data_IF_828681838327
#
_entry.id   IF_828681838327
#
_cell.length_a   1.000
_cell.length_b   1.000
_cell.length_c   1.000
_cell.angle_alpha   90.00
_cell.angle_beta   90.00
_cell.angle_gamma   90.00
#
_symmetry.space_group_name_H-M   'P 1'
#
loop_
_entity.id
_entity.type
_entity.pdbx_description
1 polymer ?
#
# COMPACT_ATOMS: atom_id res chain seq x y z
N UNK A 1 -10.21 14.78 -5.87
CA UNK A 1 -11.40 13.33 -5.49
C UNK A 1 -10.41 12.17 -5.66
N UNK A 2 -11.12 10.94 -5.37
CA UNK A 2 -10.05 9.70 -4.94
C UNK A 2 -10.30 9.09 -6.42
N UNK A 3 -10.70 9.79 -7.47
CA UNK A 3 -10.35 9.11 -8.79
C UNK A 3 -8.84 9.41 -9.61
N UNK A 4 -8.94 11.01 -8.89
CA UNK A 4 -7.51 11.32 -9.39
C UNK A 4 -6.46 10.70 -9.20
N UNK A 5 -6.20 10.09 -8.13
CA UNK A 5 -5.53 8.85 -7.33
C UNK A 5 -5.52 7.70 -8.61
N UNK A 6 -6.74 7.21 -8.78
CA UNK A 6 -6.55 6.24 -9.51
C UNK A 6 -6.06 6.35 -11.17
N UNK A 7 -6.77 7.64 -11.38
CA UNK A 7 -5.79 7.69 -12.73
C UNK A 7 -4.10 8.05 -12.48
N UNK A 8 -3.73 8.40 -11.33
CA UNK A 8 -2.39 8.69 -10.83
C UNK A 8 -1.73 7.55 -11.41
N UNK A 9 -2.26 6.51 -10.47
CA UNK A 9 -1.67 4.96 -10.55
C UNK A 9 -2.32 4.05 -11.66
N UNK A 10 -2.74 4.89 -12.68
CA UNK A 10 -2.91 4.03 -13.74
C UNK A 10 -3.56 2.90 -13.83
N UNK A 11 -4.59 2.46 -12.59
CA UNK A 11 -5.53 1.66 -12.01
C UNK A 11 -6.84 1.78 -12.59
N UNK A 12 -7.42 1.38 -13.24
CA UNK A 12 -8.85 1.04 -13.36
C UNK A 12 -9.67 -0.01 -12.07
N UNK A 13 -10.32 1.15 -11.42
CA UNK A 13 -10.98 0.26 -10.25
C UNK A 13 -12.10 -0.54 -10.66
N UNK A 14 -12.60 -1.42 -10.47
CA UNK A 14 -14.14 -1.86 -10.55
C UNK A 14 -14.83 -1.63 -9.49
N UNK A 15 -14.24 -1.25 -8.34
CA UNK A 15 -15.15 -0.69 -7.18
C UNK A 15 -13.86 0.37 -6.65
N UNK A 16 -14.03 1.47 -6.20
CA UNK A 16 -13.66 2.51 -6.02
C UNK A 16 -13.25 2.62 -5.00
N UNK A 17 -14.44 2.13 -3.71
CA UNK A 17 -14.57 1.99 -2.56
C UNK A 17 -13.29 1.47 -1.92
N UNK A 18 -12.58 0.28 -2.80
CA UNK A 18 -11.72 -0.60 -2.28
C UNK A 18 -10.46 0.68 -2.49
N UNK A 19 -10.19 1.55 -3.13
CA UNK A 19 -9.01 2.35 -3.11
C UNK A 19 -8.91 3.58 -2.15
N UNK A 20 -10.28 4.06 -1.35
CA UNK A 20 -11.41 4.35 -0.70
C UNK A 20 -10.43 4.27 0.99
N UNK A 21 -10.60 2.80 1.06
CA UNK A 21 -10.68 2.08 1.90
C UNK A 21 -9.34 1.51 2.38
N UNK A 22 -8.40 1.34 1.11
CA UNK A 22 -6.92 1.66 1.49
C UNK A 22 -5.93 2.24 1.77
N UNK A 23 -6.95 3.67 1.90
CA UNK A 23 -6.35 5.32 2.39
C UNK A 23 -7.11 5.48 3.40
N UNK A 24 -7.83 4.65 4.36
CA UNK A 24 -8.59 5.16 4.94
C UNK A 24 -7.65 4.39 5.90
N UNK A 25 -6.73 4.94 7.40
CA UNK A 25 -6.24 4.41 8.51
C UNK A 25 -7.71 4.21 9.86
N UNK A 26 -6.99 3.26 10.38
CA UNK A 26 -7.53 3.10 11.54
C UNK A 26 -8.30 4.33 13.15
N UNK A 27 -7.42 5.18 12.46
CA UNK A 27 -7.12 6.25 13.43
C UNK A 27 -8.69 6.86 13.14
N UNK A 28 -9.01 7.37 11.53
CA UNK A 28 -9.95 8.13 11.05
C UNK A 28 -11.22 7.68 11.47
N UNK A 29 -11.52 5.97 12.03
CA UNK A 29 -12.82 5.37 12.26
C UNK A 29 -13.24 6.06 13.50
N UNK A 30 -12.39 6.09 14.21
CA UNK A 30 -12.87 6.33 15.90
C UNK A 30 -12.56 7.61 16.10
N UNK A 31 -12.66 8.36 15.19
CA UNK A 31 -13.27 10.14 15.17
C UNK A 31 -14.45 10.47 14.46
N UNK A 32 -14.66 9.18 13.50
CA UNK A 32 -15.53 9.51 12.37
C UNK A 32 -17.23 8.01 12.34
N UNK A 33 -17.67 8.26 13.32
CA UNK A 33 -18.77 7.24 13.67
C UNK A 33 -19.65 6.47 12.21
N UNK A 34 -19.76 7.75 11.72
CA UNK A 34 -20.84 7.54 11.23
C UNK A 34 -20.15 7.05 9.34
N UNK A 35 -18.82 7.02 9.43
CA UNK A 35 -17.62 6.65 8.14
C UNK A 35 -17.99 5.25 7.77
N UNK A 36 -18.43 4.96 6.47
CA UNK A 36 -18.98 3.45 6.02
C UNK A 36 -18.20 2.51 5.68
N UNK A 37 -16.90 2.54 5.20
CA UNK A 37 -16.11 2.20 4.52
C UNK A 37 -15.16 1.55 6.07
N UNK A 38 -14.16 0.88 6.00
CA UNK A 38 -13.67 -0.33 7.04
C UNK A 38 -12.05 0.38 6.73
N UNK A 39 -11.15 -0.09 7.96
CA UNK A 39 -9.71 0.57 7.59
C UNK A 39 -9.27 -0.62 6.76
N UNK A 40 -7.72 0.37 6.37
CA UNK A 40 -7.04 -0.46 5.62
C UNK A 40 -6.33 -1.74 6.11
N UNK A 41 -5.97 -2.57 7.37
CA UNK A 41 -5.22 -3.16 8.34
C UNK A 41 -5.76 -4.21 7.13
N UNK A 42 -6.75 -5.17 6.98
CA UNK A 42 -6.99 -6.22 6.19
C UNK A 42 -6.53 -6.13 4.94
N UNK A 43 -6.60 -5.12 3.65
CA UNK A 43 -5.62 -4.55 2.67
C UNK A 43 -4.79 -4.52 3.02
N UNK A 44 -3.68 -4.11 3.59
CA UNK A 44 -2.46 -3.94 4.22
C UNK A 44 -1.66 -5.61 4.18
N UNK A 45 -2.67 -6.47 5.09
CA UNK A 45 -1.94 -7.88 5.40
C UNK A 45 -2.47 -8.47 4.27
N UNK A 46 -3.22 -8.64 3.28
CA UNK A 46 -3.22 -9.15 2.18
C UNK A 46 -2.02 -8.62 0.94
N UNK A 47 -1.71 -7.40 1.03
CA UNK A 47 -1.10 -6.27 0.42
C UNK A 47 0.58 -6.89 0.50
N UNK A 48 0.98 -6.96 1.67
CA UNK A 48 1.77 -7.27 1.99
C UNK A 48 1.89 -8.99 1.38
N UNK A 49 1.61 -9.85 1.21
CA UNK A 49 1.82 -10.67 1.07
C UNK A 49 1.93 -10.99 -0.20
N UNK A 50 0.90 -10.52 -1.21
CA UNK A 50 1.02 -10.17 -2.78
C UNK A 50 2.67 -9.21 -3.21
N UNK A 51 2.77 -8.21 -2.51
CA UNK A 51 3.95 -7.54 -2.98
C UNK A 51 5.14 -8.51 -2.39
N UNK A 52 4.91 -9.25 -1.78
CA UNK A 52 6.66 -10.41 -1.40
C UNK A 52 6.65 -11.41 -2.24
N UNK A 53 5.14 -11.94 -2.49
CA UNK A 53 5.30 -12.83 -3.90
C UNK A 53 5.75 -12.14 -5.49
N UNK A 54 5.30 -11.14 -5.59
CA UNK A 54 6.12 -10.24 -6.90
C UNK A 54 7.16 -9.90 -6.98
N UNK A 55 7.70 -9.77 -5.44
CA UNK A 55 9.45 -9.71 -5.63
C UNK A 55 9.74 -10.54 -5.26
N UNK A 56 9.38 -11.74 -4.64
CA UNK A 56 10.21 -12.94 -4.83
C UNK A 56 10.35 -13.54 -6.15
N UNK A 57 9.23 -13.54 -6.95
CA UNK A 57 8.53 -14.02 -8.45
C UNK A 57 10.06 -13.46 -9.18
N UNK A 58 10.06 -12.18 -9.76
CA UNK A 58 10.88 -11.22 -10.09
C UNK A 58 12.30 -11.75 -9.64
N UNK A 59 12.55 -11.68 -8.69
CA UNK A 59 14.26 -11.88 -8.19
C UNK A 59 14.67 -13.47 -8.16
N UNK A 60 13.53 -14.19 -8.06
CA UNK A 60 13.94 -15.62 -8.81
C UNK A 60 14.40 -15.85 -9.89
N UNK A 61 13.23 -15.07 -10.70
CA UNK A 61 13.15 -15.38 -12.18
C UNK A 61 14.90 -14.41 -13.11
N UNK A 62 15.22 -13.72 -12.44
CA UNK A 62 16.31 -12.64 -12.62
C UNK A 62 17.80 -13.07 -12.05
N UNK A 63 18.03 -13.67 -11.35
CA UNK A 63 18.55 -13.42 -10.51
C UNK A 63 19.16 -15.34 -10.32
N UNK A 64 20.22 -15.95 -10.48
CA UNK A 64 20.77 -17.33 -9.92
C UNK A 64 21.03 -17.36 -8.43
N UNK A 65 20.99 -16.25 -7.84
CA UNK A 65 21.71 -15.98 -6.40
C UNK A 65 21.25 -16.83 -4.72
N UNK A 66 22.22 -17.67 -3.93
CA UNK A 66 21.90 -18.18 -3.09
C UNK A 66 20.32 -18.05 -2.43
N UNK A 67 19.54 -18.76 -2.09
CA UNK A 67 18.50 -18.12 -1.01
C UNK A 67 18.96 -16.66 -0.23
N UNK A 68 19.89 -16.97 0.61
CA UNK A 68 20.23 -15.63 1.62
C UNK A 68 20.07 -14.70 1.45
N UNK A 69 20.77 -14.37 -0.53
CA UNK A 69 21.18 -13.49 -0.65
C UNK A 69 20.07 -12.40 -1.55
N UNK A 70 19.46 -13.72 -2.25
CA UNK A 70 17.72 -13.07 -2.59
C UNK A 70 16.79 -12.39 -1.15
N UNK A 71 16.60 -13.31 0.13
CA UNK A 71 15.94 -12.57 0.59
C UNK A 71 16.75 -11.33 1.37
N UNK A 72 17.94 -11.37 1.46
CA UNK A 72 18.44 -9.67 2.13
C UNK A 72 18.02 -8.72 0.91
N UNK A 73 17.85 -9.05 -0.55
CA UNK A 73 17.56 -8.05 -1.43
C UNK A 73 16.31 -7.74 -1.30
N UNK A 74 15.40 -8.66 -0.96
CA UNK A 74 13.79 -8.70 -0.81
C UNK A 74 13.48 -7.61 0.26
N UNK A 75 14.33 -8.12 1.62
CA UNK A 75 13.86 -7.42 2.41
C UNK A 75 14.78 -5.65 2.14
N UNK A 76 15.26 -5.35 1.55
CA UNK A 76 16.00 -4.10 0.96
C UNK A 76 14.98 -3.46 0.09
N UNK A 77 14.08 -3.79 -1.01
CA UNK A 77 13.41 -3.70 -1.91
C UNK A 77 12.22 -3.82 -0.94
N UNK A 78 11.62 -4.23 -0.41
CA UNK A 78 10.36 -4.04 0.33
C UNK A 78 10.55 -3.85 1.75
N UNK A 79 10.40 -2.88 2.22
CA UNK A 79 10.09 -2.22 3.51
C UNK A 79 9.62 -0.64 3.68
N UNK A 80 9.19 -0.43 4.66
CA UNK A 80 8.91 0.90 5.09
C UNK A 80 9.24 1.96 4.42
N UNK A 81 10.54 2.20 4.26
CA UNK A 81 11.14 3.54 4.02
C UNK A 81 11.03 3.49 2.22
N UNK A 82 11.16 2.31 1.77
CA UNK A 82 11.02 2.60 0.32
C UNK A 82 9.58 3.09 -0.20
N UNK A 83 8.46 1.48 0.47
CA UNK A 83 7.22 1.69 -0.10
C UNK A 83 6.76 3.50 0.09
N UNK A 84 6.99 4.11 1.44
CA UNK A 84 6.68 5.27 1.97
C UNK A 84 7.82 6.12 0.67
N UNK A 85 8.56 6.29 0.08
CA UNK A 85 9.11 6.82 -1.17
C UNK A 85 8.69 6.89 -2.23
N UNK A 86 7.84 5.62 -2.63
CA UNK A 86 6.94 5.10 -3.78
C UNK A 86 5.74 5.97 -3.54
N UNK A 87 4.90 5.62 -2.53
CA UNK A 87 3.54 6.48 -1.94
C UNK A 87 3.69 7.74 -2.32
N UNK A 88 4.80 8.87 -1.58
CA UNK A 88 5.07 10.01 -1.81
C UNK A 88 5.15 10.50 -3.31
N UNK A 89 5.69 9.23 -3.91
CA UNK A 89 5.96 10.03 -5.76
C UNK A 89 4.96 10.34 -6.33
N UNK A 90 3.51 8.87 -5.76
CA UNK A 90 2.21 8.99 -6.41
C UNK A 90 1.33 10.14 -5.79
N UNK A 91 1.81 10.86 -4.69
CA UNK A 91 1.05 12.04 -4.07
C UNK A 91 -0.16 11.10 -3.24
N UNK A 92 -0.11 9.93 -2.46
CA UNK A 92 -0.98 9.62 -1.82
C UNK A 92 -1.16 9.69 -0.32
N UNK A 93 -0.27 10.79 0.55
CA UNK A 93 -0.75 11.46 1.32
C UNK A 93 -1.87 12.18 1.43
N UNK A 94 -1.76 12.78 0.07
CA UNK A 94 -3.07 14.18 0.13
C UNK A 94 -4.63 13.26 -0.01
N UNK A 95 -4.55 12.25 -0.21
CA UNK A 95 -5.49 11.34 0.14
C UNK A 95 -5.81 10.37 1.24
N UNK A 96 -4.93 10.26 1.93
CA UNK A 96 -5.03 9.36 3.63
C UNK A 96 -5.82 10.36 4.27
N UNK A 97 -7.03 9.09 4.63
CA UNK A 97 -7.54 9.57 6.11
C UNK A 97 -7.12 8.78 7.14
N UNK A 98 -7.19 9.97 8.01
CA UNK A 98 -6.51 9.67 9.55
C UNK A 98 -6.40 10.90 10.40
N UNK A 99 -6.51 10.58 12.12
CA UNK A 99 -7.12 11.83 12.87
C UNK A 99 -5.84 12.60 12.82
N UNK A 100 -6.21 14.29 13.06
CA UNK A 100 -5.33 14.89 13.10
C UNK A 100 -4.25 14.66 14.14
N UNK A 101 -4.18 13.98 15.10
CA UNK A 101 -3.10 13.51 16.26
C UNK A 101 -1.98 11.62 15.23
N UNK A 102 -2.49 11.78 14.35
CA UNK A 102 -1.51 10.72 13.53
C UNK A 102 -1.13 10.71 12.59
N UNK A 103 -1.14 12.79 12.06
CA UNK A 103 -0.91 12.77 10.64
C UNK A 103 1.08 13.35 11.22
#
# INVERSE_FOLDING_TARGET
MIEDLAKKLGIKFNEINILQQALTHRSYLNEHRDYKLDHNERLEFLGDAVLELVVTEYLYENYTNAEGDLTNWRAALVNGEMLAKIAKNFGVEKYLLMSRGEA
#
